data_IF_905989336492
#
_entry.id   IF_905989336492
#
_cell.length_a   1.000
_cell.length_b   1.000
_cell.length_c   1.000
_cell.angle_alpha   90.00
_cell.angle_beta   90.00
_cell.angle_gamma   90.00
#
_symmetry.space_group_name_H-M   'P 1'
#
loop_
_entity.id
_entity.type
_entity.pdbx_description
1 polymer ?
#
# COMPACT_ATOMS: atom_id res chain seq x y z
N UNK A 1 49.49 -4.09 56.99
CA UNK A 1 48.53 -4.00 55.41
C UNK A 1 47.18 -4.33 55.55
N UNK A 2 46.15 -3.75 55.26
CA UNK A 2 44.90 -4.11 55.51
C UNK A 2 44.11 -5.21 54.79
N UNK A 3 42.88 -6.04 54.93
CA UNK A 3 42.05 -7.03 55.00
C UNK A 3 41.91 -7.44 53.10
N UNK A 4 41.42 -8.60 52.68
CA UNK A 4 40.06 -9.09 52.97
C UNK A 4 39.56 -8.65 51.60
N UNK A 5 39.35 -9.96 50.85
CA UNK A 5 38.19 -10.29 49.67
C UNK A 5 37.31 -8.86 49.45
N UNK A 6 36.90 -8.71 47.88
CA UNK A 6 35.88 -8.50 47.72
C UNK A 6 35.76 -9.44 46.11
N UNK A 7 34.83 -10.23 46.25
CA UNK A 7 34.25 -10.80 45.14
C UNK A 7 33.28 -9.72 44.36
N UNK A 8 33.21 -9.36 43.44
CA UNK A 8 31.68 -8.73 42.49
C UNK A 8 31.94 -9.35 40.71
N UNK A 9 31.17 -9.24 40.61
CA UNK A 9 29.97 -10.87 39.76
C UNK A 9 29.58 -10.32 37.84
N UNK A 10 29.56 -11.35 37.61
CA UNK A 10 28.28 -11.02 36.33
C UNK A 10 29.32 -10.17 35.61
N UNK A 11 29.65 -10.92 34.53
CA UNK A 11 29.95 -10.10 33.35
C UNK A 11 28.66 -9.84 32.55
N UNK A 12 28.09 -8.71 32.30
CA UNK A 12 27.30 -8.49 31.55
C UNK A 12 27.74 -8.98 30.10
N UNK A 13 26.82 -10.08 29.67
CA UNK A 13 26.56 -10.36 28.39
C UNK A 13 26.28 -8.92 28.51
N UNK A 14 26.49 -8.09 27.22
CA UNK A 14 26.08 -7.02 26.22
C UNK A 14 24.75 -7.72 25.66
N UNK A 15 23.72 -7.84 26.34
CA UNK A 15 22.44 -8.28 25.78
C UNK A 15 22.34 -6.88 24.33
N UNK A 16 23.14 -7.38 23.42
CA UNK A 16 22.96 -6.14 22.24
C UNK A 16 21.51 -5.89 22.16
N UNK A 17 21.37 -4.76 22.38
CA UNK A 17 19.69 -3.73 22.29
C UNK A 17 19.61 -4.72 20.55
N UNK A 18 18.72 -4.87 20.77
CA UNK A 18 17.60 -5.74 20.20
C UNK A 18 17.40 -4.50 18.63
N UNK A 19 18.17 -4.11 18.00
CA UNK A 19 17.67 -3.21 16.72
C UNK A 19 16.69 -3.53 16.22
N UNK A 20 15.63 -2.42 17.13
CA UNK A 20 14.01 -2.90 16.41
C UNK A 20 13.64 -3.08 15.04
N UNK A 21 13.32 -3.86 14.67
CA UNK A 21 12.99 -4.33 12.90
C UNK A 21 12.48 -3.30 11.99
N UNK A 22 11.23 -2.61 13.06
CA UNK A 22 10.80 -1.34 12.58
C UNK A 22 9.46 -1.96 12.05
N UNK A 23 8.80 -1.10 11.84
CA UNK A 23 7.20 -1.68 11.42
C UNK A 23 6.52 -2.14 10.47
N UNK A 24 6.08 -3.11 10.39
CA UNK A 24 5.47 -4.04 9.10
C UNK A 24 3.99 -3.59 8.64
N UNK A 25 3.48 -3.36 7.38
CA UNK A 25 2.26 -2.96 7.08
C UNK A 25 2.23 -4.03 6.27
N UNK A 26 0.65 -4.33 6.39
CA UNK A 26 -0.15 -5.71 5.88
C UNK A 26 -1.03 -4.99 5.26
N UNK A 27 -1.55 -5.55 3.75
CA UNK A 27 -2.92 -5.10 3.16
C UNK A 27 -3.69 -6.00 3.16
N UNK A 28 -4.83 -5.74 3.05
CA UNK A 28 -6.07 -7.12 3.24
C UNK A 28 -5.66 -7.26 1.80
N UNK A 29 -5.48 -8.87 1.24
CA UNK A 29 -6.22 -9.43 0.01
C UNK A 29 -7.04 -9.10 -0.70
N UNK A 30 -6.95 -8.34 -1.89
CA UNK A 30 -7.92 -8.29 -3.07
C UNK A 30 -8.06 -9.83 -3.49
N UNK A 31 -9.28 -9.92 -4.37
CA UNK A 31 -8.90 -11.72 -4.80
C UNK A 31 -8.44 -11.64 -6.21
N UNK A 32 -7.13 -10.75 -6.77
CA UNK A 32 -5.82 -10.77 -7.68
C UNK A 32 -4.98 -10.50 -7.16
N UNK A 33 -4.18 -11.32 -6.71
CA UNK A 33 -2.05 -11.60 -6.51
C UNK A 33 -1.63 -10.34 -6.20
N UNK A 34 -0.47 -11.09 -5.23
CA UNK A 34 0.25 -10.47 -4.33
C UNK A 34 1.62 -10.30 -5.45
N UNK A 35 2.44 -9.32 -6.11
CA UNK A 35 3.57 -9.25 -6.05
C UNK A 35 4.42 -8.20 -5.31
N UNK A 36 4.88 -9.19 -4.08
CA UNK A 36 6.26 -8.61 -3.18
C UNK A 36 7.71 -8.97 -3.97
N UNK A 37 8.26 -7.63 -3.85
CA UNK A 37 9.49 -7.57 -4.25
C UNK A 37 10.22 -6.30 -3.76
N UNK A 38 10.95 -6.53 -2.97
CA UNK A 38 12.33 -5.69 -1.73
C UNK A 38 11.61 -4.44 -1.21
N UNK A 39 10.91 -4.56 -0.18
CA UNK A 39 10.64 -3.96 1.09
C UNK A 39 9.40 -3.02 0.73
N UNK A 40 8.71 -3.28 -0.44
CA UNK A 40 7.44 -2.50 -1.17
C UNK A 40 6.18 -4.22 -1.22
N UNK A 41 5.55 -4.12 -0.49
CA UNK A 41 4.66 -4.85 -0.96
C UNK A 41 3.73 -4.20 -1.99
N UNK A 42 4.00 -4.79 -3.08
CA UNK A 42 2.98 -4.09 -4.01
C UNK A 42 1.55 -4.60 -4.48
N UNK A 43 0.34 -4.77 -3.98
CA UNK A 43 -0.95 -5.52 -4.10
C UNK A 43 -1.52 -4.74 -5.76
N UNK A 44 -1.86 -5.54 -6.10
CA UNK A 44 -3.15 -5.55 -7.93
C UNK A 44 -4.59 -5.97 -6.93
N UNK A 45 -5.18 -4.54 -7.82
CA UNK A 45 -6.73 -4.86 -7.89
C UNK A 45 -7.18 -3.84 -9.01
N UNK A 46 -8.01 -5.32 -9.05
CA UNK A 46 -8.94 -4.64 -10.37
C UNK A 46 -10.52 -4.61 -10.24
N UNK A 47 -11.41 -3.33 -10.68
CA UNK A 47 -12.46 -3.09 -10.00
C UNK A 47 -13.76 -2.68 -11.16
N UNK A 48 -14.37 -3.39 -12.15
CA UNK A 48 -15.53 -2.35 -12.64
C UNK A 48 -15.93 -1.13 -12.00
N UNK A 49 -16.15 -0.15 -12.98
CA UNK A 49 -16.12 1.44 -12.06
C UNK A 49 -17.87 1.77 -11.65
N UNK A 50 -17.42 1.62 -10.52
CA UNK A 50 -17.90 1.37 -9.43
C UNK A 50 -17.86 2.20 -8.28
N UNK A 51 -18.85 3.29 -8.16
CA UNK A 51 -18.05 4.30 -6.49
C UNK A 51 -17.64 3.69 -5.50
N UNK A 52 -19.29 2.57 -4.79
CA UNK A 52 -19.24 1.60 -3.89
C UNK A 52 -18.27 0.98 -3.94
N UNK A 53 -17.43 0.43 -4.79
CA UNK A 53 -16.32 -0.28 -4.42
C UNK A 53 -14.87 0.09 -3.88
N UNK A 54 -14.98 1.18 -4.29
CA UNK A 54 -13.84 2.22 -4.25
C UNK A 54 -13.78 2.53 -2.43
N UNK A 55 -14.95 2.58 -1.96
CA UNK A 55 -15.34 2.93 -0.71
C UNK A 55 -14.24 1.70 0.41
N UNK A 56 -14.55 0.72 -0.07
CA UNK A 56 -14.20 -0.65 0.92
C UNK A 56 -12.43 -0.87 0.70
N UNK A 57 -11.50 0.14 -0.13
CA UNK A 57 -10.84 -0.40 -1.20
C UNK A 57 -9.08 0.06 0.13
N UNK A 58 -9.48 1.18 0.77
CA UNK A 58 -8.52 1.49 1.85
C UNK A 58 -8.26 1.11 2.98
N UNK A 59 -7.55 -0.30 3.03
CA UNK A 59 -7.73 -1.00 4.35
C UNK A 59 -6.04 -1.42 4.23
N UNK A 60 -5.67 -1.00 5.74
CA UNK A 60 -4.06 -1.55 5.96
C UNK A 60 -4.01 -1.16 7.71
N UNK A 61 -3.27 -2.78 7.63
CA UNK A 61 -3.18 -2.28 9.42
C UNK A 61 -1.29 -2.57 9.35
N UNK A 62 -0.98 -2.48 10.70
CA UNK A 62 0.59 -2.00 10.83
C UNK A 62 0.68 -2.36 12.10
N UNK A 63 1.65 -3.27 12.58
CA UNK A 63 2.27 -3.53 13.99
C UNK A 63 4.14 -3.33 13.45
N UNK A 64 4.20 -3.50 15.27
CA UNK A 64 5.92 -3.46 15.13
C UNK A 64 5.80 -4.29 16.53
N UNK A 65 6.54 -4.63 16.65
CA UNK A 65 7.05 -5.73 17.89
C UNK A 65 7.36 -5.12 19.02
N UNK A 66 8.15 -3.46 19.04
CA UNK A 66 8.44 -2.73 20.14
C UNK A 66 7.10 -2.02 20.49
N UNK A 67 6.61 -1.10 19.15
CA UNK A 67 5.62 -0.01 19.24
C UNK A 67 3.94 -0.80 19.37
N UNK A 68 4.23 -1.98 18.85
CA UNK A 68 2.47 -2.94 19.18
C UNK A 68 1.69 -2.28 17.86
N UNK A 69 0.81 -2.38 18.23
CA UNK A 69 -0.32 -1.34 16.50
C UNK A 69 -0.38 -0.28 16.69
N UNK A 70 -0.02 0.24 15.05
CA UNK A 70 0.50 1.25 14.72
C UNK A 70 -0.79 1.21 13.43
N UNK A 71 -1.68 0.99 13.56
CA UNK A 71 -2.60 0.53 12.18
C UNK A 71 -2.98 1.88 12.48
N UNK A 72 -3.31 2.85 13.24
CA UNK A 72 -4.07 4.38 13.62
C UNK A 72 -2.81 5.24 13.09
N UNK A 73 -1.92 5.38 12.74
CA UNK A 73 -0.55 5.63 12.60
C UNK A 73 -0.48 5.62 11.22
N UNK A 74 -1.19 4.92 10.15
CA UNK A 74 -0.76 4.34 8.82
C UNK A 74 -1.59 5.82 8.21
N UNK A 75 -0.07 6.72 7.09
CA UNK A 75 -1.20 7.97 6.56
C UNK A 75 -0.66 6.76 4.80
N UNK A 76 -1.90 7.47 4.48
CA UNK A 76 -2.26 7.13 2.91
C UNK A 76 -1.98 8.28 2.00
N UNK A 77 -1.47 8.33 0.85
CA UNK A 77 -1.26 8.84 -0.42
C UNK A 77 -1.93 8.30 -1.19
N UNK A 78 -2.76 9.34 -2.50
CA UNK A 78 -3.33 8.24 -3.55
C UNK A 78 -2.20 9.76 -4.61
N UNK A 79 -2.14 8.87 -5.91
CA UNK A 79 -2.26 9.47 -7.22
C UNK A 79 -3.37 10.30 -7.50
N UNK A 80 -3.19 11.30 -7.94
CA UNK A 80 -4.57 12.38 -8.12
C UNK A 80 -4.89 12.03 -9.31
N UNK A 81 -5.94 11.34 -9.80
CA UNK A 81 -6.49 10.27 -10.45
C UNK A 81 -7.95 10.68 -10.96
N UNK A 82 -8.82 10.85 -11.72
CA UNK A 82 -10.34 11.19 -11.79
C UNK A 82 -11.16 9.45 -11.82
N UNK A 83 -11.28 9.34 -10.99
CA UNK A 83 -12.00 7.71 -10.36
C UNK A 83 -13.42 7.54 -10.96
N UNK A 84 -13.35 8.90 -12.14
CA UNK A 84 -15.32 8.73 -12.86
C UNK A 84 -14.78 7.81 -14.08
N UNK A 85 -13.20 7.19 -14.67
CA UNK A 85 -12.82 7.11 -15.27
C UNK A 85 -12.09 5.95 -15.67
N UNK A 86 -12.20 4.75 -16.22
CA UNK A 86 -11.08 3.63 -16.48
C UNK A 86 -9.92 3.94 -16.47
N UNK A 87 -8.81 3.16 -16.20
CA UNK A 87 -7.35 3.28 -15.85
C UNK A 87 -6.96 3.11 -17.00
N UNK A 88 -5.41 3.45 -17.83
CA UNK A 88 -4.63 2.77 -19.16
C UNK A 88 -4.14 0.90 -17.92
N UNK A 89 -3.39 0.00 -18.56
CA UNK A 89 -2.67 -1.14 -17.66
C UNK A 89 -1.49 -0.20 -17.09
N UNK A 90 -0.95 0.93 -17.43
CA UNK A 90 0.32 1.36 -17.70
C UNK A 90 0.03 2.66 -16.36
N UNK A 91 -1.15 2.84 -16.27
CA UNK A 91 -1.52 4.02 -15.22
C UNK A 91 -2.15 3.50 -14.34
N UNK A 92 -2.47 2.87 -13.66
CA UNK A 92 -3.01 2.30 -12.47
C UNK A 92 -3.48 3.55 -11.73
N UNK A 93 -4.21 3.26 -10.49
CA UNK A 93 -4.36 4.26 -9.34
C UNK A 93 -3.30 4.02 -8.45
N UNK A 94 -2.51 4.51 -7.62
CA UNK A 94 -1.54 4.01 -6.66
C UNK A 94 -1.98 5.21 -4.92
N UNK A 95 -1.81 3.63 -4.72
CA UNK A 95 -2.37 3.78 -2.80
C UNK A 95 -0.68 3.61 -2.25
N UNK A 96 -0.34 5.03 -2.07
CA UNK A 96 0.62 4.39 -0.97
C UNK A 96 0.51 4.41 0.57
N UNK A 97 1.00 3.43 1.59
CA UNK A 97 0.83 3.59 3.02
C UNK A 97 2.37 3.75 3.05
N UNK A 98 2.03 4.48 4.90
CA UNK A 98 3.34 4.50 4.93
C UNK A 98 3.31 4.98 6.71
N UNK A 99 3.95 4.11 7.68
CA UNK A 99 3.87 4.54 8.65
C UNK A 99 5.32 4.09 9.62
N UNK A 100 5.57 4.87 10.43
CA UNK A 100 6.66 5.27 10.80
C UNK A 100 6.68 5.09 12.59
N UNK A 101 7.89 4.57 13.11
CA UNK A 101 7.70 3.68 14.46
C UNK A 101 7.98 5.02 15.12
N UNK A 102 7.84 4.92 16.59
CA UNK A 102 8.35 5.87 17.56
C UNK A 102 9.80 5.99 17.68
N UNK A 103 10.85 4.99 17.01
CA UNK A 103 12.45 5.30 16.87
C UNK A 103 12.65 5.88 15.43
N UNK A 104 11.77 5.63 14.89
CA UNK A 104 12.36 6.35 13.72
C UNK A 104 11.74 5.72 11.93
N UNK A 105 12.06 3.70 12.54
CA UNK A 105 11.77 3.00 11.56
C UNK A 105 10.30 3.73 10.51
N UNK A 106 10.88 3.43 9.57
CA UNK A 106 9.55 3.69 7.99
C UNK A 106 9.75 2.74 7.46
N UNK A 107 8.42 2.24 7.24
CA UNK A 107 8.07 0.90 6.51
C UNK A 107 6.57 1.46 5.29
N UNK A 108 6.83 1.12 4.00
CA UNK A 108 6.19 1.55 3.05
C UNK A 108 5.54 0.33 2.37
N UNK A 109 4.59 0.57 2.24
CA UNK A 109 3.54 -0.80 0.85
C UNK A 109 2.54 0.04 -0.06
N UNK A 110 2.61 -0.77 -1.05
CA UNK A 110 1.73 0.48 -2.14
C UNK A 110 0.98 -0.33 -2.73
N UNK A 111 -0.43 -0.03 -2.97
CA UNK A 111 -1.36 -0.88 -3.70
C UNK A 111 -2.04 0.14 -5.26
N UNK A 112 -2.26 -0.86 -6.18
CA UNK A 112 -2.51 -0.60 -7.29
C UNK A 112 -3.93 -0.93 -7.79
N UNK A 113 -4.56 -0.16 -8.51
CA UNK A 113 -5.69 -0.15 -8.94
C UNK A 113 -6.08 0.19 -10.21
N UNK A 114 -6.39 -0.94 -11.34
CA UNK A 114 -7.13 -0.96 -11.97
C UNK A 114 -8.17 -0.60 -12.27
N UNK A 115 -8.94 0.61 -12.93
CA UNK A 115 -10.37 0.62 -12.85
C UNK A 115 -10.78 0.36 -14.73
N UNK A 116 -11.56 -0.67 -14.52
CA UNK A 116 -12.10 -1.38 -16.02
C UNK A 116 -13.26 -0.87 -16.65
N UNK A 117 -14.02 -0.80 -17.73
CA UNK A 117 -15.11 -0.72 -18.29
C UNK A 117 -16.10 -2.15 -17.64
N UNK A 118 -17.40 -1.99 -17.72
CA UNK A 118 -18.32 -3.00 -17.46
C UNK A 118 -18.06 -3.71 -18.45
N UNK A 119 -18.66 -5.09 -17.95
CA UNK A 119 -19.15 -5.77 -18.89
C UNK A 119 -19.24 -5.76 -20.12
N UNK A 120 -18.42 -6.16 -21.04
CA UNK A 120 -19.11 -5.97 -22.77
C UNK A 120 -18.68 -4.29 -23.31
N UNK A 121 -18.07 -4.00 -22.13
CA UNK A 121 -17.23 -2.45 -23.15
C UNK A 121 -15.89 -2.77 -22.56
N UNK A 122 -15.42 -1.34 -23.27
CA UNK A 122 -13.93 -1.72 -23.74
C UNK A 122 -13.18 0.08 -23.55
N UNK A 123 -12.16 0.00 -23.31
CA UNK A 123 -11.21 1.24 -22.84
C UNK A 123 -11.52 1.95 -24.50
N UNK A 124 -11.65 3.08 -24.58
CA UNK A 124 -11.45 4.23 -25.47
C UNK A 124 -10.75 5.19 -25.31
N UNK A 125 -10.94 6.56 -26.36
CA UNK A 125 -10.71 7.89 -25.30
C UNK A 125 -11.58 8.96 -26.27
N UNK A 126 -11.51 9.75 -25.49
CA UNK A 126 -12.40 10.91 -25.48
C UNK A 126 -11.56 11.65 -26.51
N UNK A 127 -12.00 13.09 -26.34
CA UNK A 127 -11.74 14.80 -27.40
C UNK A 127 -10.62 14.93 -27.01
N UNK A 128 -10.14 14.54 -25.72
CA UNK A 128 -8.71 15.07 -24.90
C UNK A 128 -7.41 13.96 -24.81
N UNK A 129 -7.88 12.80 -25.46
CA UNK A 129 -7.03 11.53 -25.26
C UNK A 129 -7.00 11.01 -23.79
N UNK A 130 -8.66 11.28 -23.10
CA UNK A 130 -8.22 10.33 -21.93
C UNK A 130 -9.13 9.60 -21.72
N UNK A 131 -9.01 8.10 -21.25
CA UNK A 131 -9.60 7.09 -21.24
C UNK A 131 -11.12 7.17 -20.96
N UNK A 132 -12.02 6.46 -21.61
CA UNK A 132 -13.32 6.20 -21.47
C UNK A 132 -13.81 5.21 -21.84
N UNK A 133 -15.09 4.48 -20.79
CA UNK A 133 -15.59 3.40 -21.46
C UNK A 133 -16.72 3.76 -22.68
N UNK A 134 -16.62 2.43 -23.83
CA UNK A 134 -17.73 2.75 -24.99
C UNK A 134 -18.98 2.19 -24.25
N UNK A 135 -19.85 2.61 -24.85
CA UNK A 135 -20.92 2.28 -24.62
C UNK A 135 -22.12 1.74 -25.96
N UNK A 136 -21.96 0.54 -25.41
CA UNK A 136 -23.02 -0.79 -26.53
C UNK A 136 -21.62 -1.00 -27.38
N UNK A 137 -20.53 -0.94 -26.95
CA UNK A 137 -18.92 -1.44 -28.11
C UNK A 137 -19.20 -0.65 -28.78
N UNK A 138 -19.68 0.67 -28.57
CA UNK A 138 -19.36 1.70 -29.18
C UNK A 138 -18.32 3.01 -28.48
N UNK A 139 -17.40 3.40 -29.27
CA UNK A 139 -16.38 4.97 -28.47
C UNK A 139 -17.37 5.71 -29.25
N UNK A 140 -17.52 6.22 -28.13
CA UNK A 140 -18.28 7.94 -28.52
C UNK A 140 -16.92 9.12 -28.17
N UNK A 141 -17.17 9.37 -28.95
CA UNK A 141 -15.42 10.71 -28.88
C UNK A 141 -14.63 10.19 -30.14
N UNK A 142 -14.94 9.90 -31.51
CA UNK A 142 -13.76 9.84 -32.30
C UNK A 142 -14.82 10.56 -33.48
N UNK A 143 -14.80 11.49 -33.80
CA UNK A 143 -15.06 12.22 -34.81
C UNK A 143 -14.12 11.88 -36.37
N UNK A 144 -14.62 11.43 -37.19
CA UNK A 144 -14.32 10.46 -38.44
C UNK A 144 -13.42 11.98 -39.01
#
# INVERSE_FOLDING_TARGET
>A
TSRSTTAAPYGKIDEGESEDAGPRIELPLGVDGEASELGAVVHYRTLPLLKSALSQFPGATAWDDKDGNLTAAVELRVSETDISRPTLSDTPIVFRYTVTDSDGNVATAERRLHLLCPDGEHICSDDSDLPICSSAGLCLGVDF
#
